data_IF_930145493660
#
_entry.id   IF_930145493660
#
_cell.length_a   1.000
_cell.length_b   1.000
_cell.length_c   1.000
_cell.angle_alpha   90.00
_cell.angle_beta   90.00
_cell.angle_gamma   90.00
#
_symmetry.space_group_name_H-M   'P 1'
#
loop_
_entity.id
_entity.type
_entity.pdbx_description
1 polymer ?
#
# COMPACT_ATOMS: atom_id res chain seq x y z
N UNK A 1 -7.39 25.56 2.44
CA UNK A 1 -7.02 24.28 3.36
C UNK A 1 -7.38 23.41 3.71
N UNK A 2 -7.19 22.28 3.00
CA UNK A 2 -8.31 21.08 3.42
C UNK A 2 -7.87 20.84 4.99
N UNK A 3 -9.02 20.27 5.59
CA UNK A 3 -8.96 20.46 7.26
C UNK A 3 -8.24 19.09 7.14
N UNK A 4 -7.21 18.67 7.58
CA UNK A 4 -6.46 17.61 7.90
C UNK A 4 -6.93 16.57 9.08
N UNK A 5 -7.50 15.52 8.94
CA UNK A 5 -8.54 14.21 9.61
C UNK A 5 -7.09 13.92 10.70
N UNK A 6 -8.13 14.07 12.33
CA UNK A 6 -6.97 13.54 12.91
C UNK A 6 -6.27 12.18 12.64
N UNK A 7 -6.83 10.83 11.65
CA UNK A 7 -6.53 9.81 11.26
C UNK A 7 -5.89 10.11 10.20
N UNK A 8 -5.64 11.28 9.09
CA UNK A 8 -4.46 11.02 8.29
C UNK A 8 -3.39 11.49 9.31
N UNK A 9 -3.47 12.11 10.44
CA UNK A 9 -2.10 12.31 11.02
C UNK A 9 -1.54 10.75 11.69
N UNK A 10 -2.48 10.49 12.43
CA UNK A 10 -2.19 9.04 13.13
C UNK A 10 -1.45 8.08 11.76
N UNK A 11 -1.93 8.13 11.02
CA UNK A 11 -1.32 7.16 9.42
C UNK A 11 0.08 7.50 9.63
N UNK A 12 0.31 8.73 9.51
CA UNK A 12 1.38 9.59 8.53
C UNK A 12 2.28 9.01 10.21
N UNK A 13 2.06 9.41 11.07
CA UNK A 13 2.76 9.15 12.59
C UNK A 13 3.49 7.87 12.34
N UNK A 14 2.82 6.99 12.25
CA UNK A 14 2.94 5.27 12.17
C UNK A 14 3.69 5.00 11.30
N UNK A 15 3.62 5.68 10.00
CA UNK A 15 4.35 5.42 9.02
C UNK A 15 6.11 6.34 8.85
N UNK A 16 6.36 7.42 9.96
CA UNK A 16 7.22 8.11 9.84
C UNK A 16 8.01 7.07 11.06
N UNK A 17 7.33 6.03 11.93
CA UNK A 17 8.01 5.76 13.03
C UNK A 17 8.96 4.78 12.28
N UNK A 18 8.01 4.04 11.67
CA UNK A 18 8.15 2.65 10.87
C UNK A 18 9.55 3.32 9.48
N UNK A 19 9.31 4.44 8.89
CA UNK A 19 10.66 4.60 8.40
C UNK A 19 11.71 4.98 9.22
N UNK A 20 11.63 5.70 10.35
CA UNK A 20 12.92 6.30 10.76
C UNK A 20 13.42 4.91 11.54
N UNK A 21 12.62 3.43 12.23
CA UNK A 21 13.42 2.08 11.91
C UNK A 21 13.91 1.76 11.09
N UNK A 22 13.75 1.80 9.82
CA UNK A 22 14.45 1.94 8.22
C UNK A 22 14.02 0.41 7.72
N UNK A 23 12.81 0.31 7.99
CA UNK A 23 11.39 -1.06 7.91
C UNK A 23 11.20 -1.27 6.56
N UNK A 24 11.05 -1.80 5.78
CA UNK A 24 10.56 -2.41 4.15
C UNK A 24 8.80 -2.54 5.05
N UNK A 25 7.73 -1.60 4.72
CA UNK A 25 6.27 -1.77 5.03
C UNK A 25 5.52 -1.61 3.91
N UNK A 26 4.53 -2.70 4.12
CA UNK A 26 3.12 -2.64 3.08
C UNK A 26 2.15 -1.79 3.62
N UNK A 27 1.54 -0.41 2.52
CA UNK A 27 0.46 0.09 2.96
C UNK A 27 -0.21 -0.26 2.33
N UNK A 28 -2.03 -0.57 2.79
CA UNK A 28 -2.48 -1.20 2.52
C UNK A 28 -3.84 0.03 2.87
N UNK A 29 -4.30 0.85 1.94
CA UNK A 29 -5.37 1.77 1.89
C UNK A 29 -6.18 1.74 1.66
N UNK A 30 -7.31 1.41 2.60
CA UNK A 30 -8.61 0.97 3.09
C UNK A 30 -9.80 1.73 2.59
N UNK A 31 -9.25 3.22 1.93
CA UNK A 31 -9.82 4.21 1.44
C UNK A 31 -10.42 3.79 0.06
N UNK A 32 -9.08 3.27 -0.27
CA UNK A 32 -9.26 3.04 -2.02
C UNK A 32 -9.35 1.82 -2.62
N UNK A 33 -9.34 0.95 -1.20
CA UNK A 33 -9.69 -0.99 -1.83
C UNK A 33 -10.82 -1.35 -0.86
N UNK A 34 -11.97 -1.95 -1.65
CA UNK A 34 -12.62 -2.76 -0.80
C UNK A 34 -12.54 -4.00 -0.46
N UNK A 35 -10.99 -4.72 -1.12
CA UNK A 35 -11.00 -6.11 -0.33
C UNK A 35 -9.92 -5.74 0.77
N UNK A 36 -9.16 -4.44 0.58
CA UNK A 36 -8.13 -4.14 2.14
C UNK A 36 -9.79 -3.98 3.01
N UNK A 37 -10.83 -3.55 3.05
CA UNK A 37 -11.81 -3.36 4.08
C UNK A 37 -12.29 -4.42 4.43
N UNK A 38 -12.51 -5.74 3.48
CA UNK A 38 -12.84 -6.65 3.67
C UNK A 38 -11.91 -7.47 4.94
N UNK A 39 -10.64 -7.40 4.19
CA UNK A 39 -9.33 -7.84 4.89
C UNK A 39 -8.88 -7.63 6.13
N UNK A 40 -9.03 -6.27 6.76
CA UNK A 40 -8.81 -6.06 7.66
C UNK A 40 -10.11 -5.75 8.95
N UNK A 41 -11.54 -6.26 8.29
CA UNK A 41 -12.39 -6.85 9.37
C UNK A 41 -12.40 -8.35 9.68
N UNK A 42 -12.02 -9.09 8.56
CA UNK A 42 -12.08 -10.29 8.79
C UNK A 42 -10.71 -10.56 9.82
N UNK A 43 -9.86 -10.04 9.47
CA UNK A 43 -8.41 -9.93 10.67
C UNK A 43 -9.12 -9.83 12.23
N UNK A 44 -9.86 -8.71 12.06
CA UNK A 44 -9.77 -8.08 13.54
C UNK A 44 -11.08 -8.70 13.88
N UNK A 45 -11.49 -9.30 12.99
CA UNK A 45 -13.40 -9.68 13.67
C UNK A 45 -14.58 -8.03 14.34
N UNK A 46 -13.81 -7.83 13.90
CA UNK A 46 -15.05 -6.49 13.46
C UNK A 46 -15.46 -5.59 12.73
N UNK A 47 -16.53 -5.24 12.81
CA UNK A 47 -17.08 -3.90 11.67
C UNK A 47 -16.95 -2.88 11.61
N UNK A 48 -16.02 -2.23 12.75
CA UNK A 48 -15.96 -0.87 12.87
C UNK A 48 -13.91 -0.63 13.24
N UNK A 49 -13.22 -0.30 12.44
CA UNK A 49 -12.16 -0.33 13.17
C UNK A 49 -11.49 1.05 12.71
N UNK A 50 -10.97 1.64 13.84
CA UNK A 50 -10.05 2.47 14.10
C UNK A 50 -9.12 2.21 13.63
N UNK A 51 -8.51 3.20 12.55
CA UNK A 51 -6.94 3.33 11.39
C UNK A 51 -5.71 3.94 12.04
N UNK A 52 -4.77 3.94 12.13
CA UNK A 52 -3.63 2.80 11.31
C UNK A 52 -3.56 1.49 12.21
N UNK A 53 -3.95 0.52 11.62
CA UNK A 53 -3.78 -0.72 12.34
C UNK A 53 -2.43 -1.71 11.43
N UNK A 54 -1.30 -1.99 12.38
CA UNK A 54 -0.22 -2.70 12.16
C UNK A 54 -0.15 -4.11 12.42
N UNK A 55 0.33 -4.78 11.56
CA UNK A 55 0.61 -5.94 11.53
C UNK A 55 2.24 -6.55 11.13
N UNK A 56 3.03 -7.43 12.15
CA UNK A 56 4.11 -8.14 11.64
C UNK A 56 4.13 -9.75 11.42
N UNK A 57 4.35 -9.99 10.37
CA UNK A 57 4.19 -11.72 10.02
C UNK A 57 3.18 -12.20 10.18
N UNK A 58 2.08 -11.54 9.76
CA UNK A 58 0.91 -11.45 9.78
C UNK A 58 -0.14 -11.68 11.33
N UNK A 59 0.75 -11.13 12.53
CA UNK A 59 0.16 -10.81 13.49
C UNK A 59 -0.03 -9.26 13.82
N UNK A 60 -1.03 -9.19 14.46
CA UNK A 60 -1.33 -8.03 14.87
C UNK A 60 -0.56 -7.21 16.37
N UNK A 61 -0.35 -6.14 15.87
CA UNK A 61 0.87 -5.71 17.01
C UNK A 61 0.10 -4.43 17.80
N UNK A 62 -0.80 -3.62 16.50
CA UNK A 62 -1.97 -2.87 17.50
C UNK A 62 -1.88 -1.73 16.62
N UNK A 63 -2.52 -0.69 17.05
CA UNK A 63 -3.21 0.61 16.73
C UNK A 63 -1.96 2.20 17.02
N UNK A 64 -2.33 3.39 16.43
CA UNK A 64 -1.55 4.32 16.34
C UNK A 64 -0.93 4.59 17.73
N UNK A 65 -1.42 4.51 18.78
CA UNK A 65 -1.18 4.93 20.31
C UNK A 65 -0.11 3.64 20.71
N UNK A 66 -0.94 2.39 20.36
CA UNK A 66 -0.06 1.29 20.52
C UNK A 66 1.28 1.35 19.95
N UNK A 67 1.54 1.74 18.92
CA UNK A 67 2.96 1.37 17.89
C UNK A 67 3.90 2.88 18.54
N UNK A 68 3.01 4.04 18.73
CA UNK A 68 4.01 5.06 19.27
C UNK A 68 4.39 4.79 21.17
N UNK A 69 3.71 3.74 21.85
CA UNK A 69 4.07 3.68 23.06
C UNK A 69 5.28 2.30 23.16
N UNK A 70 4.76 1.44 21.97
CA UNK A 70 6.12 0.78 21.60
C UNK A 70 7.44 1.26 21.19
N UNK A 71 7.58 2.61 20.47
CA UNK A 71 8.22 2.91 19.72
C UNK A 71 9.26 4.02 20.85
N UNK A 72 8.48 4.62 21.60
CA UNK A 72 9.07 5.24 22.97
C UNK A 72 9.85 4.31 24.04
N UNK A 73 9.60 3.05 24.50
CA UNK A 73 9.75 2.39 24.95
C UNK A 73 11.28 1.61 24.49
N UNK A 74 10.96 1.67 23.27
CA UNK A 74 12.14 1.16 22.17
C UNK A 74 11.70 -0.63 21.79
N UNK A 75 10.88 -1.19 22.71
CA UNK A 75 10.56 -2.50 21.98
C UNK A 75 9.85 -2.67 20.73
N UNK A 76 9.28 -1.88 20.17
CA UNK A 76 9.17 -1.41 18.41
C UNK A 76 10.36 -2.01 17.51
N UNK A 77 11.51 -1.07 17.97
CA UNK A 77 13.13 -1.40 17.25
C UNK A 77 13.79 -2.89 17.88
N UNK A 78 13.18 -3.53 18.66
CA UNK A 78 13.47 -5.20 19.51
C UNK A 78 13.08 -5.83 18.50
N UNK A 79 11.51 -5.89 18.26
CA UNK A 79 10.33 -6.52 17.16
C UNK A 79 11.07 -6.57 16.04
N UNK A 80 11.20 -5.18 15.64
CA UNK A 80 11.48 -5.12 13.71
C UNK A 80 13.08 -5.49 13.47
N UNK A 81 13.77 -5.54 14.31
CA UNK A 81 15.45 -5.67 13.93
C UNK A 81 15.27 -6.80 12.86
N UNK A 82 14.55 -8.31 12.52
CA UNK A 82 15.14 -8.57 11.67
C UNK A 82 14.42 -7.95 10.08
N UNK A 83 13.47 -7.23 9.81
CA UNK A 83 13.24 -6.49 8.89
C UNK A 83 13.80 -5.28 8.53
N UNK A 84 14.94 -4.90 9.22
CA UNK A 84 15.63 -3.26 9.16
C UNK A 84 16.91 -3.33 7.85
N UNK A 85 16.60 -2.85 6.70
CA UNK A 85 16.75 -2.99 5.67
C UNK A 85 17.61 -1.29 5.76
N UNK A 86 18.88 -1.25 5.01
CA UNK A 86 19.94 -0.60 5.54
C UNK A 86 19.77 0.34 4.15
N UNK A 87 19.48 -0.24 3.11
CA UNK A 87 19.86 0.54 1.80
C UNK A 87 18.14 1.00 1.77
N UNK A 88 18.41 2.43 1.05
CA UNK A 88 17.20 3.26 0.89
C UNK A 88 15.99 2.57 0.36
N UNK A 89 15.18 2.35 1.51
CA UNK A 89 14.16 1.41 1.10
C UNK A 89 13.20 2.04 1.47
N UNK A 90 12.99 2.92 0.77
CA UNK A 90 11.46 3.83 0.21
C UNK A 90 12.01 4.25 -1.31
N UNK A 91 12.94 4.22 -1.61
CA UNK A 91 13.32 4.93 -2.98
C UNK A 91 13.76 3.84 -4.03
N UNK A 92 12.62 3.02 -4.68
CA UNK A 92 12.68 2.27 -5.60
C UNK A 92 13.56 2.91 -7.12
N UNK A 93 14.32 2.88 -7.47
CA UNK A 93 15.50 2.85 -8.91
C UNK A 93 13.80 3.09 -9.64
N UNK A 94 12.80 1.96 -10.15
CA UNK A 94 11.99 1.83 -11.36
C UNK A 94 10.66 2.73 -10.55
N UNK A 95 10.18 2.57 -9.71
CA UNK A 95 8.98 3.17 -8.71
C UNK A 95 8.82 4.40 -8.48
N UNK A 96 10.41 4.58 -7.99
CA UNK A 96 10.32 5.82 -7.00
C UNK A 96 9.69 5.82 -5.69
N UNK A 97 9.06 4.94 -4.98
CA UNK A 97 8.71 4.16 -3.58
C UNK A 97 7.38 4.18 -4.17
N UNK A 98 6.60 4.34 -4.98
CA UNK A 98 5.46 4.61 -5.52
C UNK A 98 4.41 2.95 -5.53
N UNK A 99 5.53 1.40 -5.78
CA UNK A 99 5.81 0.46 -5.62
C UNK A 99 4.64 0.17 -6.67
N UNK A 100 3.71 0.51 -7.34
CA UNK A 100 2.56 0.73 -8.75
C UNK A 100 3.36 1.79 -10.01
N UNK A 101 3.61 0.64 -10.87
CA UNK A 101 3.74 1.39 -12.28
C UNK A 101 2.52 1.69 -13.14
N UNK A 102 2.80 2.73 -14.23
CA UNK A 102 1.74 2.32 -15.64
C UNK A 102 1.37 1.09 -16.30
N UNK A 103 0.42 0.25 -16.34
CA UNK A 103 0.58 -0.85 -16.86
C UNK A 103 1.58 -0.71 -18.36
N UNK A 104 2.38 -1.28 -18.70
CA UNK A 104 2.69 -1.57 -19.75
C UNK A 104 1.76 -1.70 -21.40
N UNK A 105 0.65 -2.42 -21.03
CA UNK A 105 -0.12 -3.18 -22.28
C UNK A 105 -1.10 -2.06 -22.57
N UNK A 106 -1.69 -0.94 -21.46
CA UNK A 106 -2.41 0.09 -21.73
C UNK A 106 -1.93 1.39 -21.15
N UNK A 107 -0.43 1.53 -21.02
CA UNK A 107 0.03 2.55 -20.74
C UNK A 107 -0.69 3.30 -19.29
N UNK A 108 -1.46 2.71 -18.46
CA UNK A 108 -2.14 3.27 -17.40
C UNK A 108 -3.75 3.61 -17.59
N UNK A 109 -4.08 3.28 -19.08
CA UNK A 109 -5.64 4.09 -19.72
C UNK A 109 -6.52 2.83 -19.57
N UNK A 110 -6.11 1.75 -19.08
CA UNK A 110 -7.30 0.85 -18.66
C UNK A 110 -8.00 0.17 -20.11
N UNK A 111 -7.56 1.25 -20.91
CA UNK A 111 -8.14 0.70 -22.34
C UNK A 111 -6.77 -0.11 -23.51
N UNK A 112 -7.10 -0.88 -23.86
CA UNK A 112 -5.83 -1.27 -25.26
C UNK A 112 -6.73 -1.51 -25.95
N UNK A 113 -6.04 -0.99 -27.31
CA UNK A 113 -6.60 -0.63 -28.31
C UNK A 113 -6.11 -2.33 -29.37
N UNK A 114 -7.32 -2.86 -30.01
CA UNK A 114 -6.88 -4.38 -30.48
C UNK A 114 -7.47 -3.95 -32.13
N UNK A 115 -6.65 -4.09 -32.93
CA UNK A 115 -7.08 -4.53 -34.13
C UNK A 115 -7.59 -5.87 -34.63
N UNK A 116 -8.53 -6.29 -34.53
CA UNK A 116 -9.79 -7.82 -35.08
C UNK A 116 -8.95 -7.64 -36.72
N UNK A 117 -9.13 -9.62 -37.18
CA UNK A 117 -8.68 -9.26 -38.19
C UNK A 117 -9.93 -9.62 -39.35
N UNK A 118 -11.33 -8.92 -38.90
CA UNK A 118 -12.28 -8.95 -39.28
C UNK A 118 -12.90 -7.88 -40.21
N UNK A 119 -12.90 -6.92 -39.55
CA UNK A 119 -12.58 -5.16 -39.83
C UNK A 119 -11.10 -4.22 -39.74
N UNK A 120 -11.46 -3.37 -40.60
CA UNK A 120 -10.43 -2.30 -40.34
C UNK A 120 -10.40 -1.66 -39.59
N UNK A 121 -11.52 -1.91 -37.96
CA UNK A 121 -11.70 -0.70 -37.06
C UNK A 121 -10.84 -0.89 -35.81
N UNK A 122 -10.26 0.10 -35.49
CA UNK A 122 -9.99 -0.26 -33.77
C UNK A 122 -11.04 -0.33 -32.81
N UNK A 123 -10.93 -1.69 -32.28
CA UNK A 123 -11.76 -2.43 -30.87
C UNK A 123 -10.94 -1.56 -29.62
N UNK A 124 -11.79 -0.44 -28.73
CA UNK A 124 -10.63 -0.23 -27.76
C UNK A 124 -11.92 -1.15 -26.49
N UNK A 125 -10.98 -2.22 -25.73
CA UNK A 125 -10.98 -3.27 -24.88
C UNK A 125 -10.17 -2.95 -23.85
N UNK A 126 -11.25 -3.19 -22.46
CA UNK A 126 -10.78 -3.14 -21.73
C UNK A 126 -10.31 -4.11 -20.73
N UNK A 127 -8.58 -3.24 -20.43
CA UNK A 127 -7.77 -4.42 -20.05
C UNK A 127 -7.41 -5.03 -19.03
N UNK A 128 -6.80 -6.02 -19.27
CA UNK A 128 -7.12 -7.56 -18.31
C UNK A 128 -5.98 -7.36 -17.42
N UNK A 129 -4.61 -6.60 -18.17
CA UNK A 129 -3.20 -6.99 -17.76
C UNK A 129 -2.78 -6.34 -16.25
N UNK A 130 -3.84 -5.31 -15.56
CA UNK A 130 -4.06 -4.59 -14.61
C UNK A 130 -5.33 -4.57 -13.90
N UNK A 131 -4.93 -3.49 -12.76
CA UNK A 131 -5.99 -3.25 -11.63
C UNK A 131 -6.88 -2.28 -12.62
N UNK A 132 -8.14 -1.73 -11.38
CA UNK A 132 -9.53 -1.11 -11.96
C UNK A 132 -8.56 0.41 -12.49
N UNK A 133 -7.55 0.95 -12.24
CA UNK A 133 -7.04 2.51 -12.31
C UNK A 133 -5.82 2.27 -13.20
N UNK A 134 -5.71 1.17 -14.14
CA UNK A 134 -4.43 0.71 -15.53
C UNK A 134 -3.41 0.82 -14.70
N UNK A 135 -2.31 0.08 -13.51
CA UNK A 135 -1.66 0.20 -12.73
C UNK A 135 -1.46 -1.85 -12.54
N UNK A 136 0.19 -1.89 -12.47
CA UNK A 136 0.42 -3.28 -12.13
C UNK A 136 1.20 -2.72 -10.91
N UNK A 137 1.58 -3.80 -10.34
CA UNK A 137 2.79 -3.77 -9.19
C UNK A 137 4.39 -3.93 -9.95
N UNK A 138 5.15 -3.04 -9.35
CA UNK A 138 6.28 -2.72 -9.49
C UNK A 138 7.47 -4.30 -9.02
N UNK A 139 7.98 -4.34 -10.33
CA UNK A 139 8.79 -5.77 -10.46
C UNK A 139 9.90 -5.80 -9.43
N UNK A 140 10.22 -4.63 -9.11
CA UNK A 140 11.33 -4.46 -7.74
C UNK A 140 11.14 -4.25 -6.55
N UNK A 141 9.68 -4.36 -6.34
CA UNK A 141 9.75 -3.82 -4.81
C UNK A 141 8.15 -5.19 -4.44
#
# INVERSE_FOLDING_TARGET
MGIVRETYTKCMNVKQILRTLLVKFEEKDIFMSNEYQQEIKERMQADTINIPQVFVDGQHIGDAECIERLNESGELRKMLKPYKCLESPYMCKVCGGYRLLPCPSCGGSKKSIHRNHFTAEFVALKCMNCDEVGLVKCHNC
#
